data_IF_703315860090
#
_entry.id   IF_703315860090
#
_cell.length_a   1.000
_cell.length_b   1.000
_cell.length_c   1.000
_cell.angle_alpha   90.00
_cell.angle_beta   90.00
_cell.angle_gamma   90.00
#
_symmetry.space_group_name_H-M   'P 1'
#
loop_
_entity.id
_entity.type
_entity.pdbx_description
1 polymer ?
#
# COMPACT_ATOMS: atom_id res chain seq x y z
N UNK A 1 12.09 7.20 24.80
CA UNK A 1 11.49 6.14 24.24
C UNK A 1 12.28 5.57 23.33
N UNK A 2 12.69 4.41 23.41
CA UNK A 2 14.04 4.20 23.03
C UNK A 2 14.18 3.12 21.97
N UNK A 3 12.15 2.47 21.89
CA UNK A 3 11.86 1.66 20.80
C UNK A 3 10.99 2.06 19.72
N UNK A 4 10.89 1.90 18.41
CA UNK A 4 9.69 2.77 17.83
C UNK A 4 9.35 1.61 16.63
N UNK A 5 7.86 1.38 16.57
CA UNK A 5 7.47 -0.25 15.53
C UNK A 5 6.65 0.56 14.70
N UNK A 6 7.25 0.41 13.42
CA UNK A 6 6.42 0.14 12.36
C UNK A 6 5.17 -0.63 11.55
N UNK A 7 4.04 -0.17 11.69
CA UNK A 7 3.26 -1.22 11.31
C UNK A 7 1.83 -0.16 9.97
N UNK A 8 1.55 -1.32 9.33
CA UNK A 8 0.58 -1.17 8.59
C UNK A 8 -0.44 -1.73 8.58
N UNK A 9 -1.38 -1.80 7.35
CA UNK A 9 -2.76 -2.91 7.58
C UNK A 9 -2.36 -4.46 7.03
N UNK A 10 -1.24 -4.83 6.96
CA UNK A 10 -1.02 -6.20 6.84
C UNK A 10 0.01 -6.64 8.12
N UNK A 11 0.08 -6.01 8.75
CA UNK A 11 1.27 -6.24 10.20
C UNK A 11 -0.64 -6.95 11.00
N UNK A 12 -0.67 -8.24 10.97
CA UNK A 12 -1.75 -9.18 11.70
C UNK A 12 -1.19 -10.42 12.48
N UNK A 13 -1.84 -10.70 13.65
CA UNK A 13 -1.87 -11.74 14.20
C UNK A 13 -0.33 -11.86 15.09
N UNK A 14 0.65 -12.36 15.44
CA UNK A 14 1.67 -12.20 16.01
C UNK A 14 2.26 -10.82 16.07
N UNK A 15 2.20 -10.07 14.98
CA UNK A 15 2.87 -8.57 14.87
C UNK A 15 1.77 -7.99 15.57
N UNK A 16 0.83 -7.98 15.88
CA UNK A 16 -0.73 -7.01 16.28
C UNK A 16 0.10 -7.20 18.24
N UNK A 17 0.34 -9.03 18.30
CA UNK A 17 0.21 -9.30 19.84
C UNK A 17 1.63 -8.47 20.27
N UNK A 18 2.81 -8.51 19.43
CA UNK A 18 3.96 -7.85 19.76
C UNK A 18 4.37 -6.36 19.81
N UNK A 19 3.54 -5.78 19.18
CA UNK A 19 2.85 -4.01 19.23
C UNK A 19 2.17 -3.79 19.98
N UNK A 20 0.78 -4.35 20.85
CA UNK A 20 0.12 -4.38 21.41
C UNK A 20 0.56 -4.46 22.77
N UNK A 21 1.52 -5.06 23.19
CA UNK A 21 2.13 -5.69 24.00
C UNK A 21 3.53 -4.66 24.49
N UNK A 22 3.64 -4.22 23.36
CA UNK A 22 5.31 -3.01 23.39
C UNK A 22 4.41 -1.73 23.91
N UNK A 23 3.27 -1.38 23.32
CA UNK A 23 2.54 -0.24 23.27
C UNK A 23 2.02 -0.53 25.12
N UNK A 24 1.31 -0.99 25.03
CA UNK A 24 0.57 -1.24 26.69
C UNK A 24 1.62 -0.86 27.49
N UNK A 25 2.82 -1.29 27.71
CA UNK A 25 3.59 -1.86 28.64
C UNK A 25 4.67 -0.40 28.46
N UNK A 26 4.00 0.39 27.55
CA UNK A 26 4.91 2.24 27.47
C UNK A 26 6.66 1.91 27.35
N UNK A 27 6.74 0.70 26.15
CA UNK A 27 8.02 0.48 25.95
C UNK A 27 8.34 0.89 24.43
N UNK A 28 7.50 0.71 23.54
CA UNK A 28 7.42 1.30 22.36
C UNK A 28 6.37 2.40 21.57
N UNK A 29 7.01 3.48 20.83
CA UNK A 29 6.24 4.32 20.11
C UNK A 29 5.42 3.75 18.56
N UNK A 30 4.35 3.64 18.45
CA UNK A 30 3.73 3.21 17.42
C UNK A 30 3.52 3.70 16.08
N UNK A 31 3.97 3.77 15.21
CA UNK A 31 4.27 4.56 13.67
C UNK A 31 3.57 3.45 12.48
N UNK A 32 2.73 4.35 11.26
CA UNK A 32 2.23 4.05 10.54
C UNK A 32 1.14 4.09 9.60
N UNK A 33 0.40 2.77 10.24
CA UNK A 33 -0.80 2.88 9.50
C UNK A 33 -1.27 1.74 10.57
N UNK A 34 -2.72 1.85 10.20
CA UNK A 34 -3.76 0.82 11.14
C UNK A 34 -3.85 -0.66 10.89
N UNK A 35 -3.27 -1.64 12.15
CA UNK A 35 -3.06 -3.06 11.96
C UNK A 35 -4.60 -3.86 11.23
N UNK A 36 -4.37 -4.89 10.87
CA UNK A 36 -5.50 -5.69 10.40
C UNK A 36 -6.74 -5.94 11.10
N UNK A 37 -6.20 -6.47 12.73
CA UNK A 37 -7.22 -6.61 13.18
C UNK A 37 -7.43 -8.23 13.72
N UNK A 38 -6.77 -9.04 13.91
CA UNK A 38 -6.75 -10.74 14.17
C UNK A 38 -6.50 -10.37 15.57
N UNK A 39 -7.90 -10.29 16.44
CA UNK A 39 -7.90 -10.46 17.99
C UNK A 39 -8.33 -11.85 18.15
N UNK A 40 -8.36 -12.79 17.37
CA UNK A 40 -8.61 -14.42 17.79
C UNK A 40 -7.38 -15.47 17.71
N UNK A 41 -7.55 -17.07 17.97
CA UNK A 41 -6.72 -17.58 17.83
C UNK A 41 -7.77 -18.80 17.43
N UNK A 42 -7.24 -19.95 16.26
CA UNK A 42 -8.06 -20.46 15.57
C UNK A 42 -7.08 -22.18 15.73
N UNK A 43 -8.18 -23.26 16.21
CA UNK A 43 -7.73 -24.31 16.11
C UNK A 43 -8.21 -25.42 14.89
N UNK A 44 -7.87 -26.19 14.75
CA UNK A 44 -8.23 -27.01 13.72
C UNK A 44 -8.31 -28.62 14.14
N UNK A 45 -9.70 -29.17 14.32
CA UNK A 45 -9.98 -30.59 14.46
C UNK A 45 -10.23 -31.58 13.37
N UNK A 46 -9.27 -33.07 13.32
CA UNK A 46 -9.49 -33.40 12.38
C UNK A 46 -10.28 -34.78 12.95
N UNK A 47 -11.53 -35.35 11.48
CA UNK A 47 -12.85 -36.03 12.11
C UNK A 47 -11.90 -37.70 11.46
N UNK A 48 -12.58 -38.52 11.55
CA UNK A 48 -12.03 -39.81 11.44
C UNK A 48 -12.49 -40.36 9.75
N UNK A 49 -12.68 -39.41 8.95
CA UNK A 49 -12.89 -39.43 7.76
C UNK A 49 -11.96 -38.42 7.11
N UNK A 50 -11.14 -37.92 8.07
CA UNK A 50 -9.88 -37.17 6.98
C UNK A 50 -10.34 -35.57 6.76
N UNK A 51 -12.14 -35.40 6.99
CA UNK A 51 -12.31 -33.66 7.14
C UNK A 51 -11.98 -32.82 8.43
N UNK A 52 -11.38 -31.64 8.43
CA UNK A 52 -11.23 -30.96 8.83
C UNK A 52 -12.07 -30.19 9.24
N UNK A 53 -12.49 -29.66 10.91
CA UNK A 53 -12.80 -28.25 11.13
C UNK A 53 -12.31 -27.30 11.54
N UNK A 54 -12.24 -26.08 11.42
CA UNK A 54 -11.50 -25.14 11.74
C UNK A 54 -12.54 -24.20 12.55
N UNK A 55 -11.97 -24.02 13.89
CA UNK A 55 -12.68 -23.01 14.46
C UNK A 55 -12.12 -21.80 15.64
N UNK A 56 -12.64 -20.68 16.02
CA UNK A 56 -12.10 -20.15 16.95
C UNK A 56 -12.31 -20.66 18.29
N UNK A 57 -11.25 -20.74 19.04
CA UNK A 57 -11.61 -21.42 20.35
C UNK A 57 -11.26 -20.29 21.26
N UNK A 58 -10.46 -18.91 21.11
CA UNK A 58 -9.99 -18.16 22.00
C UNK A 58 -9.88 -16.57 21.66
N UNK A 59 -10.28 -15.73 22.08
CA UNK A 59 -9.69 -14.43 21.98
C UNK A 59 -8.16 -14.14 22.75
N UNK A 60 -7.64 -13.16 21.98
CA UNK A 60 -6.37 -12.76 22.82
C UNK A 60 -6.55 -11.30 23.56
N UNK A 61 -6.29 -10.61 24.08
CA UNK A 61 -6.26 -9.46 24.91
C UNK A 61 -5.14 -8.75 24.90
N UNK A 62 -4.93 -7.39 24.36
CA UNK A 62 -3.27 -6.60 25.06
C UNK A 62 -3.29 -6.84 26.50
N UNK A 63 -2.62 -6.46 26.72
CA UNK A 63 -1.83 -6.18 28.37
C UNK A 63 -2.86 -5.18 29.24
N UNK A 64 -2.96 -4.47 28.68
CA UNK A 64 -3.98 -3.43 28.88
C UNK A 64 -6.12 -4.18 28.80
N UNK A 65 -6.05 -5.39 28.80
CA UNK A 65 -7.29 -5.80 28.20
C UNK A 65 -7.84 -5.70 26.85
N UNK A 66 -7.33 -4.49 26.00
CA UNK A 66 -7.69 -4.22 24.88
C UNK A 66 -8.07 -5.87 23.61
N UNK A 67 -9.66 -5.78 23.43
CA UNK A 67 -10.00 -6.78 22.49
C UNK A 67 -9.85 -6.09 21.27
N UNK A 68 -8.67 -6.39 19.74
CA UNK A 68 -8.03 -5.63 18.66
C UNK A 68 -8.98 -6.25 17.47
N UNK A 69 -9.78 -7.40 17.79
CA UNK A 69 -10.35 -8.18 16.95
C UNK A 69 -11.52 -7.53 15.93
N UNK A 70 -11.33 -7.03 14.79
CA UNK A 70 -11.70 -6.39 13.73
C UNK A 70 -11.83 -4.96 13.94
N UNK A 71 -10.50 -4.22 14.93
CA UNK A 71 -10.49 -2.96 14.55
C UNK A 71 -8.75 -2.46 14.84
N UNK A 72 -7.98 -4.02 14.46
CA UNK A 72 -6.46 -3.14 15.13
C UNK A 72 -6.06 -2.57 16.10
N UNK A 73 -5.07 -2.38 15.65
CA UNK A 73 -4.33 -1.55 16.58
C UNK A 73 -4.04 -0.02 15.78
N UNK A 74 -4.16 0.98 16.95
CA UNK A 74 -4.17 2.03 16.18
C UNK A 74 -2.62 3.14 16.20
N UNK A 75 -2.05 3.24 15.20
CA UNK A 75 -0.58 3.90 16.06
C UNK A 75 -0.70 4.83 16.32
N UNK A 76 0.32 5.40 17.26
CA UNK A 76 0.20 6.64 18.17
C UNK A 76 0.70 7.66 17.02
N UNK A 77 1.04 7.72 16.46
CA UNK A 77 2.02 8.54 15.15
C UNK A 77 1.05 8.06 13.43
N UNK A 78 0.51 8.52 12.78
CA UNK A 78 0.33 8.08 11.46
C UNK A 78 1.39 8.35 10.61
N UNK A 79 1.74 7.46 9.89
CA UNK A 79 2.35 7.87 8.61
C UNK A 79 1.71 7.07 7.13
N UNK A 80 1.01 8.21 6.85
CA UNK A 80 0.44 7.61 5.16
C UNK A 80 1.35 6.52 4.32
N UNK A 81 0.92 5.90 3.67
CA UNK A 81 1.70 4.86 2.55
C UNK A 81 1.35 5.52 1.43
N UNK A 82 2.30 6.05 0.22
CA UNK A 82 1.75 6.55 -0.67
C UNK A 82 1.17 6.54 -1.55
N UNK A 83 0.13 6.78 -2.44
CA UNK A 83 -0.99 6.09 -2.78
C UNK A 83 -0.06 5.30 -4.03
N UNK A 84 0.82 5.48 -4.61
CA UNK A 84 1.48 4.62 -6.10
C UNK A 84 1.56 3.20 -5.32
N UNK A 85 2.16 2.67 -3.99
CA UNK A 85 2.36 1.35 -3.57
C UNK A 85 1.04 0.58 -3.60
N UNK A 86 -0.13 1.07 -3.77
CA UNK A 86 -1.43 0.35 -3.70
C UNK A 86 -2.20 0.38 -5.20
N UNK A 87 -1.03 1.08 -6.24
CA UNK A 87 -1.69 0.71 -7.55
C UNK A 87 -2.75 -0.59 -7.85
N UNK A 88 -3.77 -0.38 -8.85
CA UNK A 88 -4.10 -1.58 -9.48
C UNK A 88 -3.27 -1.97 -10.59
N UNK A 89 -3.26 -3.46 -10.98
CA UNK A 89 -2.44 -3.37 -12.50
C UNK A 89 -3.29 -2.69 -13.64
N UNK A 90 -2.73 -1.86 -14.07
CA UNK A 90 -3.01 -1.79 -15.77
C UNK A 90 -2.81 -2.57 -16.81
N UNK A 91 -3.80 -3.21 -17.51
CA UNK A 91 -3.81 -4.33 -18.47
C UNK A 91 -3.43 -3.79 -19.43
N UNK A 92 -2.17 -4.68 -19.87
CA UNK A 92 -1.31 -4.26 -21.23
C UNK A 92 -1.65 -4.38 -22.41
N UNK A 93 -3.25 -4.81 -22.40
CA UNK A 93 -4.05 -4.89 -23.70
C UNK A 93 -4.73 -3.94 -23.60
N UNK A 94 -4.99 -2.86 -23.35
CA UNK A 94 -5.65 -1.70 -23.27
C UNK A 94 -4.03 -0.57 -23.80
N UNK A 95 -4.86 0.37 -24.50
CA UNK A 95 -4.39 2.41 -24.86
C UNK A 95 -5.18 2.76 -24.43
N UNK A 96 -4.68 3.74 -23.99
CA UNK A 96 -5.79 4.97 -23.25
C UNK A 96 -5.12 6.37 -24.05
N UNK A 97 -5.68 7.21 -24.17
CA UNK A 97 -5.71 8.35 -25.15
C UNK A 97 -6.88 9.19 -25.24
N UNK A 98 -6.62 10.88 -25.17
CA UNK A 98 -7.13 11.61 -25.11
C UNK A 98 -8.82 11.71 -25.48
N UNK A 99 -9.52 11.58 -24.59
CA UNK A 99 -11.58 11.46 -24.82
C UNK A 99 -11.67 10.30 -24.10
N UNK A 100 -10.35 9.20 -23.72
CA UNK A 100 -11.21 7.91 -22.93
C UNK A 100 -11.65 8.29 -21.25
N UNK A 101 -12.39 7.66 -20.82
CA UNK A 101 -12.85 7.76 -19.22
C UNK A 101 -13.04 6.42 -18.63
N UNK A 102 -11.76 5.68 -18.30
CA UNK A 102 -11.38 4.52 -17.67
C UNK A 102 -10.76 4.97 -16.11
N UNK A 103 -11.37 3.93 -15.15
CA UNK A 103 -10.79 4.06 -13.92
C UNK A 103 -9.16 3.56 -13.94
N UNK A 104 -8.71 2.96 -14.70
CA UNK A 104 -6.61 2.60 -15.03
C UNK A 104 -6.64 4.06 -15.13
N UNK A 105 -7.41 5.28 -15.83
CA UNK A 105 -6.36 6.38 -15.83
C UNK A 105 -6.41 7.50 -15.03
N UNK A 106 -6.99 7.49 -13.62
CA UNK A 106 -6.14 7.59 -12.29
C UNK A 106 -5.33 6.57 -11.74
N UNK A 107 -5.11 5.53 -12.07
CA UNK A 107 -3.82 5.13 -11.97
C UNK A 107 -2.57 5.36 -12.41
N UNK A 108 -2.79 5.64 -14.12
CA UNK A 108 -2.08 6.26 -14.27
C UNK A 108 -1.56 7.59 -13.67
N UNK A 109 -1.98 8.74 -13.48
CA UNK A 109 -1.54 9.91 -13.02
C UNK A 109 -1.73 9.49 -11.64
N UNK A 110 -1.66 9.09 -10.56
CA UNK A 110 -1.45 8.76 -9.56
C UNK A 110 0.13 8.40 -9.83
N UNK A 111 0.59 7.39 -10.61
CA UNK A 111 1.82 6.62 -11.20
C UNK A 111 2.97 7.50 -11.46
N UNK A 112 2.27 8.33 -12.40
CA UNK A 112 3.29 9.24 -13.22
C UNK A 112 3.54 10.67 -12.44
N UNK A 113 2.46 10.98 -11.38
CA UNK A 113 2.70 11.94 -10.23
C UNK A 113 4.20 11.24 -9.19
N UNK A 114 3.96 9.65 -8.70
CA UNK A 114 4.89 9.53 -8.02
C UNK A 114 6.31 9.45 -8.66
N UNK A 115 6.31 9.26 -9.98
CA UNK A 115 7.51 9.45 -10.51
C UNK A 115 8.06 10.91 -11.55
N UNK A 116 7.42 12.13 -10.97
CA UNK A 116 7.78 13.60 -10.70
C UNK A 116 7.19 13.86 -11.77
N UNK A 117 6.16 13.64 -12.62
CA UNK A 117 5.29 14.33 -13.65
C UNK A 117 4.11 15.07 -12.78
N UNK A 118 4.23 15.98 -13.88
CA UNK A 118 2.78 17.10 -13.06
C UNK A 118 1.27 16.61 -13.25
N UNK A 119 0.49 15.79 -12.77
CA UNK A 119 -0.77 15.83 -13.29
C UNK A 119 -1.45 16.88 -12.16
N UNK A 120 -2.51 17.34 -13.39
CA UNK A 120 -3.76 17.76 -13.12
C UNK A 120 -4.65 17.49 -11.69
N UNK A 121 -5.05 16.80 -11.83
CA UNK A 121 -6.00 16.02 -10.45
C UNK A 121 -5.86 14.28 -10.71
N UNK A 122 -6.84 13.40 -9.96
CA UNK A 122 -6.84 12.40 -9.96
C UNK A 122 -8.44 11.20 -10.16
N UNK A 123 -8.77 11.99 -11.75
CA UNK A 123 -10.14 12.02 -12.40
C UNK A 123 -9.43 11.18 -13.15
N UNK A 124 -10.07 10.24 -13.59
CA UNK A 124 -10.60 8.91 -14.68
C UNK A 124 -10.79 9.34 -16.26
N UNK A 125 -10.91 10.77 -16.46
CA UNK A 125 -10.36 11.02 -17.59
C UNK A 125 -8.67 11.86 -18.26
N UNK A 126 -9.17 11.25 -19.51
CA UNK A 126 -7.60 11.10 -19.93
C UNK A 126 -7.84 12.31 -20.78
N UNK A 127 -7.30 13.30 -20.48
CA UNK A 127 -7.32 15.25 -20.94
C UNK A 127 -5.86 15.61 -21.42
N UNK A 128 -6.06 16.37 -22.24
CA UNK A 128 -4.70 17.46 -22.74
C UNK A 128 -3.61 17.61 -21.75
N UNK A 129 -3.92 17.54 -20.77
CA UNK A 129 -2.96 17.94 -19.95
C UNK A 129 -2.10 16.11 -19.61
N UNK A 130 -2.65 15.78 -19.52
CA UNK A 130 -2.38 13.86 -19.39
C UNK A 130 -1.61 13.18 -20.56
N UNK A 131 -1.78 13.94 -21.96
CA UNK A 131 -1.03 13.19 -22.93
C UNK A 131 0.13 14.04 -22.94
N UNK A 132 0.18 15.26 -22.15
CA UNK A 132 1.89 16.30 -22.63
C UNK A 132 2.50 15.76 -21.87
N UNK A 133 1.71 14.86 -20.81
CA UNK A 133 2.75 13.69 -19.42
C UNK A 133 3.17 13.10 -19.66
N UNK A 134 2.41 12.05 -20.41
CA UNK A 134 2.53 10.62 -21.36
C UNK A 134 3.60 10.96 -22.42
N UNK A 135 3.29 12.56 -23.40
CA UNK A 135 4.27 12.21 -24.28
C UNK A 135 5.69 12.68 -23.56
N UNK A 136 5.65 13.57 -22.44
CA UNK A 136 7.20 13.79 -21.80
C UNK A 136 7.75 12.92 -21.19
N UNK A 137 6.86 11.78 -20.62
CA UNK A 137 7.51 10.48 -20.18
C UNK A 137 8.30 9.62 -21.34
N UNK A 138 7.02 9.40 -22.41
CA UNK A 138 7.65 8.81 -23.38
C UNK A 138 9.22 8.97 -24.03
N UNK A 139 9.70 10.64 -24.20
CA UNK A 139 10.55 11.23 -24.92
C UNK A 139 11.71 10.94 -23.83
N UNK A 140 11.30 11.07 -22.29
CA UNK A 140 12.24 11.36 -21.46
C UNK A 140 13.07 9.67 -21.42
N UNK A 141 12.08 8.45 -21.28
CA UNK A 141 12.21 6.94 -21.68
C UNK A 141 12.57 6.65 -22.54
N UNK A 142 13.00 7.24 -23.95
CA UNK A 142 13.72 7.06 -25.19
C UNK A 142 12.12 6.01 -26.09
N UNK A 143 11.28 5.85 -25.44
CA UNK A 143 10.23 5.49 -26.09
C UNK A 143 9.44 6.30 -27.65
N UNK A 144 8.68 5.85 -28.39
CA UNK A 144 8.13 6.30 -29.67
C UNK A 144 6.75 7.60 -28.83
N UNK A 145 6.76 8.79 -29.15
CA UNK A 145 6.29 9.72 -28.77
C UNK A 145 4.95 9.93 -29.25
N UNK A 146 3.90 9.00 -29.07
CA UNK A 146 2.54 9.03 -29.23
C UNK A 146 1.61 9.83 -28.62
N UNK A 147 1.70 9.95 -27.44
CA UNK A 147 0.82 10.59 -26.47
C UNK A 147 -0.06 9.57 -25.85
N UNK A 148 -0.20 8.55 -26.48
CA UNK A 148 -1.47 7.31 -25.72
C UNK A 148 -0.17 6.29 -24.81
N UNK A 149 -0.94 6.25 -23.89
CA UNK A 149 -0.65 5.39 -23.18
C UNK A 149 -0.38 3.61 -23.12
N UNK A 150 0.02 3.28 -24.39
CA UNK A 150 -0.03 2.19 -24.74
C UNK A 150 0.78 1.07 -24.04
N UNK A 151 0.61 -0.53 -24.53
CA UNK A 151 1.87 -1.54 -24.40
C UNK A 151 3.01 -0.80 -23.40
N UNK A 152 3.94 -0.38 -24.40
CA UNK A 152 5.24 -0.15 -24.13
C UNK A 152 5.42 1.14 -22.99
N UNK A 153 4.76 1.84 -23.12
CA UNK A 153 4.74 2.68 -21.88
C UNK A 153 4.05 2.63 -20.94
N UNK A 154 3.20 1.29 -20.81
CA UNK A 154 2.91 0.79 -19.50
C UNK A 154 4.19 0.16 -18.83
N UNK A 155 4.55 -1.13 -19.47
CA UNK A 155 5.88 -1.53 -19.22
C UNK A 155 6.89 -1.02 -18.46
N UNK A 156 7.00 0.25 -19.49
CA UNK A 156 8.35 1.25 -18.59
C UNK A 156 7.35 1.96 -17.82
N UNK A 157 6.39 2.44 -16.98
CA UNK A 157 5.71 2.88 -16.64
C UNK A 157 5.89 1.94 -15.20
N UNK A 158 5.57 0.75 -14.93
CA UNK A 158 5.41 -0.31 -14.23
C UNK A 158 6.60 -0.41 -13.77
N UNK A 159 8.19 -0.60 -14.82
CA UNK A 159 9.29 -0.86 -14.33
C UNK A 159 9.89 0.04 -13.31
N UNK A 160 9.65 1.59 -13.76
CA UNK A 160 10.16 2.47 -12.94
C UNK A 160 9.45 2.73 -11.28
N UNK A 161 7.95 2.57 -11.80
CA UNK A 161 7.43 2.16 -10.20
C UNK A 161 8.00 1.31 -9.29
N UNK A 162 8.38 0.03 -9.92
CA UNK A 162 8.93 -1.00 -9.09
C UNK A 162 10.33 -1.08 -8.38
N UNK A 163 10.91 -0.24 -9.84
CA UNK A 163 12.20 0.79 -9.19
C UNK A 163 12.30 1.99 -8.03
N UNK A 164 11.35 2.41 -8.00
CA UNK A 164 11.41 3.15 -6.83
C UNK A 164 10.47 2.75 -5.80
N UNK A 165 9.68 1.85 -5.96
CA UNK A 165 9.64 1.19 -4.34
C UNK A 165 10.63 0.05 -3.68
N UNK A 166 11.33 -0.04 -5.00
CA UNK A 166 12.53 -1.32 -4.28
C UNK A 166 13.27 -0.48 -3.94
N UNK A 167 13.76 1.40 -4.38
CA UNK A 167 14.69 2.00 -3.61
C UNK A 167 14.48 2.56 -2.51
N UNK A 168 13.13 2.99 -2.33
CA UNK A 168 12.95 4.16 -1.57
C UNK A 168 11.59 3.22 -0.27
N UNK A 169 11.87 3.16 0.32
CA UNK A 169 10.56 2.75 1.92
C UNK A 169 10.20 4.56 2.11
N UNK A 170 9.21 4.75 1.64
CA UNK A 170 8.64 6.01 1.71
C UNK A 170 8.46 6.35 3.40
N UNK A 171 8.12 5.16 3.73
CA UNK A 171 7.56 5.30 5.31
C UNK A 171 8.18 4.91 6.47
N UNK A 172 9.22 4.23 6.25
CA UNK A 172 9.98 3.93 6.57
C UNK A 172 11.30 5.47 6.90
N UNK A 173 11.73 5.96 5.29
CA UNK A 173 12.28 7.01 5.38
C UNK A 173 11.41 8.43 5.99
N UNK A 174 10.45 8.53 6.05
CA UNK A 174 9.34 9.29 7.33
C UNK A 174 9.30 9.24 8.32
N UNK A 175 9.56 7.91 8.84
CA UNK A 175 9.69 7.53 10.33
C UNK A 175 11.09 7.84 10.79
N UNK A 176 12.12 7.89 9.99
CA UNK A 176 13.33 7.86 10.23
C UNK A 176 13.89 9.60 10.63
N UNK A 177 13.00 10.36 9.72
CA UNK A 177 13.82 11.89 9.81
C UNK A 177 12.54 12.01 10.83
N UNK A 178 11.71 11.80 11.30
CA UNK A 178 10.24 12.10 12.66
C UNK A 178 11.38 11.55 13.73
N UNK A 179 12.37 10.66 13.48
CA UNK A 179 12.90 10.24 14.92
C UNK A 179 14.69 11.04 14.91
N UNK A 180 14.98 11.52 14.49
CA UNK A 180 16.10 12.58 14.29
C UNK A 180 15.48 13.63 15.06
#
# INVERSE_FOLDING_TARGET
>A
MDISILVNEGSASASEVFTGALKDYNKAKVYGSKTFGKGVVQTTREFKDGSLLKYTEMKWLTPDGHYIHGKGIKPDVTIDTPKYQSLNVIPNTKTFKVGDDDKNIKTIKIGLSALGYKVDNESTQFDQALENQVKAFQQANKLEVTGEFNKETNNKFTELLVEKANKHDDVLDKLINILK
#
